data_IF_525303242112
#
_entry.id   IF_525303242112
#
_cell.length_a   1.000
_cell.length_b   1.000
_cell.length_c   1.000
_cell.angle_alpha   90.00
_cell.angle_beta   90.00
_cell.angle_gamma   90.00
#
_symmetry.space_group_name_H-M   'P 1'
#
loop_
_entity.id
_entity.type
_entity.pdbx_description
1 polymer ?
#
# COMPACT_ATOMS: atom_id res chain seq x y z
N UNK A 1 10.11 -22.18 35.43
CA UNK A 1 9.96 -20.72 35.40
C UNK A 1 8.82 -20.18 34.58
N UNK A 2 7.41 -19.78 34.80
CA UNK A 2 6.49 -19.14 33.92
C UNK A 2 6.77 -18.24 33.63
N UNK A 3 7.05 -17.35 32.22
CA UNK A 3 6.32 -16.34 32.00
C UNK A 3 5.45 -15.65 31.92
N UNK A 4 4.94 -14.91 33.00
CA UNK A 4 3.68 -14.20 33.48
C UNK A 4 2.88 -13.69 32.16
N UNK A 5 1.51 -14.21 31.48
CA UNK A 5 1.40 -13.51 29.93
C UNK A 5 1.08 -12.13 30.46
N UNK A 6 1.41 -10.90 30.43
CA UNK A 6 0.72 -9.40 30.84
C UNK A 6 -0.17 -9.32 29.63
N UNK A 7 -0.97 -8.74 30.02
CA UNK A 7 -2.74 -8.71 29.72
C UNK A 7 -2.95 -7.05 30.06
N UNK A 8 -3.13 -6.32 29.31
CA UNK A 8 -3.71 -5.11 29.93
C UNK A 8 -5.53 -5.44 29.79
N UNK A 9 -6.02 -5.53 31.38
CA UNK A 9 -7.18 -5.57 31.39
C UNK A 9 -8.11 -4.41 30.93
N UNK A 10 -7.59 -3.14 30.42
CA UNK A 10 -8.18 -2.47 30.29
C UNK A 10 -8.91 -2.01 28.81
N UNK A 11 -7.83 -2.93 28.04
CA UNK A 11 -8.51 -2.88 26.60
C UNK A 11 -7.98 -4.29 26.07
N UNK A 12 -8.27 -5.30 26.73
CA UNK A 12 -8.28 -6.73 26.33
C UNK A 12 -7.23 -7.26 25.68
N UNK A 13 -5.95 -6.26 25.15
CA UNK A 13 -4.81 -6.72 24.51
C UNK A 13 -4.00 -7.74 24.71
N UNK A 14 -3.50 -8.39 24.42
CA UNK A 14 -2.23 -9.51 24.77
C UNK A 14 -0.73 -9.09 24.12
N UNK A 15 -0.34 -8.70 25.21
CA UNK A 15 1.66 -7.55 25.15
C UNK A 15 2.44 -8.09 24.45
N UNK A 16 2.63 -9.61 25.01
CA UNK A 16 3.42 -10.55 24.92
C UNK A 16 3.48 -11.34 23.31
N UNK A 17 2.06 -10.73 22.69
CA UNK A 17 1.97 -11.18 20.56
C UNK A 17 3.15 -10.85 20.15
N UNK A 18 3.54 -9.27 20.48
CA UNK A 18 4.06 -8.64 20.00
C UNK A 18 5.41 -8.58 20.42
N UNK A 19 6.22 -8.51 21.67
CA UNK A 19 7.98 -8.81 21.23
C UNK A 19 7.90 -10.21 20.71
N UNK A 20 7.14 -11.29 20.81
CA UNK A 20 7.26 -12.61 20.03
C UNK A 20 7.25 -12.75 18.89
N UNK A 21 6.26 -11.99 17.79
CA UNK A 21 6.61 -11.98 16.28
C UNK A 21 7.73 -11.23 16.28
N UNK A 22 8.18 -9.84 16.54
CA UNK A 22 9.42 -9.44 16.66
C UNK A 22 10.61 -10.46 16.55
N UNK A 23 10.54 -11.10 17.89
CA UNK A 23 11.57 -12.23 16.93
C UNK A 23 12.04 -12.91 16.07
N UNK A 24 10.48 -13.56 16.07
CA UNK A 24 10.30 -14.58 15.07
C UNK A 24 10.45 -13.79 13.79
N UNK A 25 10.17 -12.43 13.45
CA UNK A 25 10.40 -11.56 12.36
C UNK A 25 11.56 -11.70 12.45
N UNK A 26 12.61 -11.13 13.22
CA UNK A 26 14.07 -10.84 13.07
C UNK A 26 15.00 -11.94 12.48
N UNK A 27 14.57 -13.26 12.97
CA UNK A 27 15.07 -14.37 12.73
C UNK A 27 15.00 -14.82 11.28
N UNK A 28 13.69 -14.53 10.70
CA UNK A 28 13.05 -14.85 9.36
C UNK A 28 13.75 -13.87 8.22
N UNK A 29 14.08 -13.14 9.00
CA UNK A 29 14.76 -11.57 8.37
C UNK A 29 16.41 -12.17 8.26
N UNK A 30 17.00 -12.61 8.81
CA UNK A 30 18.37 -12.76 9.00
C UNK A 30 18.35 -13.95 8.04
N UNK A 31 17.74 -15.60 7.87
CA UNK A 31 17.28 -16.22 7.28
C UNK A 31 16.96 -16.09 5.61
N UNK A 32 16.13 -14.97 5.44
CA UNK A 32 16.32 -14.95 4.00
C UNK A 32 17.52 -14.23 3.58
N UNK A 33 17.93 -13.03 4.49
CA UNK A 33 19.06 -11.98 3.92
C UNK A 33 20.10 -13.17 3.28
N UNK A 34 20.58 -14.18 4.51
CA UNK A 34 21.81 -14.96 4.03
C UNK A 34 21.17 -16.11 2.85
N UNK A 35 19.84 -16.23 3.04
CA UNK A 35 19.79 -17.03 0.84
C UNK A 35 20.17 -16.30 0.30
N UNK A 36 19.61 -15.04 0.09
CA UNK A 36 19.88 -13.91 -0.86
C UNK A 36 21.02 -13.21 -0.97
N UNK A 37 22.26 -13.74 -0.29
CA UNK A 37 23.63 -13.03 0.15
C UNK A 37 24.05 -14.60 -0.73
N UNK A 38 24.05 -15.91 -0.78
CA UNK A 38 24.46 -17.01 -1.45
C UNK A 38 23.77 -17.17 -2.61
N UNK A 39 22.99 -16.80 -2.73
CA UNK A 39 22.07 -16.98 -4.38
C UNK A 39 22.72 -16.77 -5.27
N UNK A 40 22.50 -17.32 -6.56
CA UNK A 40 23.33 -16.78 -7.55
C UNK A 40 22.50 -16.40 -8.74
N UNK A 41 21.06 -16.33 -8.38
CA UNK A 41 20.32 -16.28 -9.23
C UNK A 41 18.85 -15.27 -8.31
N UNK A 42 18.43 -13.91 -8.35
CA UNK A 42 17.30 -14.00 -6.81
C UNK A 42 15.85 -13.09 -8.04
N UNK A 43 15.05 -14.36 -8.11
CA UNK A 43 13.59 -14.58 -9.41
C UNK A 43 13.08 -13.23 -8.43
N UNK A 44 12.54 -12.48 -9.31
CA UNK A 44 11.88 -11.20 -8.42
C UNK A 44 10.14 -11.40 -9.34
N UNK A 45 9.43 -11.66 -8.57
CA UNK A 45 8.19 -11.78 -9.30
C UNK A 45 7.34 -10.29 -9.38
N UNK A 46 6.46 -9.85 -10.04
CA UNK A 46 6.14 -8.75 -10.04
C UNK A 46 5.26 -8.98 -8.77
N UNK A 47 4.70 -8.23 -7.92
CA UNK A 47 3.39 -8.01 -6.49
C UNK A 47 2.18 -7.40 -7.00
N UNK A 48 1.24 -8.32 -6.38
CA UNK A 48 -0.03 -7.76 -6.41
C UNK A 48 -0.25 -6.25 -6.11
N UNK A 49 0.52 -5.86 -5.40
CA UNK A 49 0.30 -4.01 -5.26
C UNK A 49 0.36 -3.06 -6.71
N UNK A 50 -0.21 -2.30 -6.54
CA UNK A 50 0.28 -0.88 -7.27
C UNK A 50 1.19 -0.15 -7.86
N UNK A 51 2.50 -0.20 -6.60
CA UNK A 51 3.16 0.37 -6.26
C UNK A 51 4.19 0.75 -8.07
N UNK A 52 4.57 -0.58 -7.69
CA UNK A 52 5.41 -0.83 -9.13
C UNK A 52 5.24 -0.25 -10.35
N UNK A 53 3.98 -0.52 -10.60
CA UNK A 53 2.80 -0.39 -11.62
C UNK A 53 2.73 1.29 -11.99
N UNK A 54 2.70 2.15 -10.99
CA UNK A 54 2.52 3.33 -10.95
C UNK A 54 3.53 4.07 -10.93
N UNK A 55 4.43 3.59 -10.58
CA UNK A 55 5.83 4.29 -10.72
C UNK A 55 6.20 3.79 -12.47
N UNK A 56 5.99 2.65 -12.75
CA UNK A 56 6.74 2.41 -14.12
C UNK A 56 5.11 3.41 -14.96
N UNK A 57 4.25 3.44 -15.02
CA UNK A 57 3.57 4.32 -15.63
C UNK A 57 4.01 5.61 -16.22
N UNK A 58 3.85 6.11 -14.96
CA UNK A 58 4.53 7.79 -14.78
C UNK A 58 6.05 7.65 -15.74
N UNK A 59 6.50 6.98 -15.11
CA UNK A 59 8.11 6.83 -16.15
C UNK A 59 8.44 6.68 -17.27
N UNK A 60 7.71 5.62 -17.95
CA UNK A 60 7.64 5.31 -19.03
C UNK A 60 6.60 5.69 -20.00
N UNK A 61 5.81 6.30 -19.62
CA UNK A 61 3.99 6.79 -20.43
C UNK A 61 3.47 5.66 -20.39
N UNK A 62 3.55 4.21 -20.32
CA UNK A 62 2.49 3.34 -20.50
C UNK A 62 1.64 3.08 -19.39
N UNK A 63 0.32 3.23 -19.84
CA UNK A 63 -0.60 3.37 -19.14
C UNK A 63 -0.92 2.23 -18.52
N UNK A 64 -1.38 2.86 -16.97
CA UNK A 64 -2.53 1.54 -16.20
C UNK A 64 -3.41 2.17 -15.28
N UNK A 65 -4.68 1.41 -15.43
CA UNK A 65 -5.20 1.46 -14.47
C UNK A 65 -5.46 1.06 -12.77
N UNK A 66 -5.64 2.12 -12.14
CA UNK A 66 -5.54 1.33 -10.52
C UNK A 66 -6.92 2.06 -9.86
N UNK A 67 -7.57 1.60 -9.01
CA UNK A 67 -7.86 2.04 -8.18
C UNK A 67 -7.15 2.59 -6.61
N UNK A 68 -7.57 4.14 -6.86
CA UNK A 68 -6.81 4.94 -5.72
C UNK A 68 -7.56 5.73 -5.06
N UNK A 69 -7.02 6.20 -3.72
CA UNK A 69 -7.82 7.43 -2.86
C UNK A 69 -7.34 8.33 -3.46
N UNK A 70 -8.76 9.43 -4.12
CA UNK A 70 -8.09 10.72 -4.09
C UNK A 70 -9.58 11.64 -3.48
N UNK A 71 -9.00 12.77 -3.74
CA UNK A 71 -9.98 14.21 -3.47
C UNK A 71 -11.39 13.73 -4.67
N UNK A 72 -12.46 13.54 -3.96
CA UNK A 72 -13.50 13.48 -4.42
C UNK A 72 -14.08 14.50 -6.14
N UNK A 73 -14.06 15.28 -5.52
CA UNK A 73 -13.76 17.00 -6.78
C UNK A 73 -14.79 16.35 -7.65
N UNK A 74 -15.99 15.88 -6.98
CA UNK A 74 -17.18 15.53 -8.24
C UNK A 74 -17.08 14.32 -8.81
N UNK A 75 -16.45 13.29 -8.24
CA UNK A 75 -16.27 11.96 -9.12
C UNK A 75 -17.12 11.24 -8.43
N UNK A 76 -17.64 11.22 -7.45
CA UNK A 76 -18.68 10.26 -6.87
C UNK A 76 -19.61 11.64 -6.29
N UNK A 77 -20.62 12.03 -7.05
CA UNK A 77 -21.89 12.93 -7.06
C UNK A 77 -22.51 12.69 -5.49
N UNK A 78 -22.50 11.51 -5.22
CA UNK A 78 -23.61 11.60 -3.99
C UNK A 78 -22.59 11.76 -2.42
N UNK A 79 -21.24 12.10 -2.77
CA UNK A 79 -20.12 12.24 -1.93
C UNK A 79 -20.06 13.49 -1.96
N UNK A 80 -19.72 14.16 -0.53
CA UNK A 80 -19.03 15.59 -0.15
C UNK A 80 -17.82 16.26 -1.42
N UNK A 81 -17.62 16.88 -2.10
CA UNK A 81 -16.29 17.00 -3.06
C UNK A 81 -14.57 17.05 -2.60
N UNK A 82 -14.48 17.18 -0.88
CA UNK A 82 -13.29 17.31 -0.07
C UNK A 82 -13.16 15.96 0.17
N UNK A 83 -14.04 14.91 0.55
CA UNK A 83 -13.65 13.72 1.02
C UNK A 83 -12.79 12.86 -0.04
N UNK A 84 -11.62 11.97 0.66
CA UNK A 84 -11.58 11.01 0.15
C UNK A 84 -12.12 10.10 -0.48
N UNK A 85 -12.18 9.88 -1.81
CA UNK A 85 -12.82 8.71 -2.37
C UNK A 85 -11.56 7.60 -3.63
N UNK A 86 -12.43 6.52 -3.07
CA UNK A 86 -11.44 5.42 -4.11
C UNK A 86 -12.07 5.16 -5.36
N UNK A 87 -11.58 5.48 -6.19
CA UNK A 87 -12.37 5.86 -7.85
C UNK A 87 -10.97 5.38 -8.64
N UNK A 88 -10.92 4.48 -9.92
CA UNK A 88 -10.45 4.18 -11.16
C UNK A 88 -9.85 5.54 -11.28
N UNK A 89 -8.34 5.40 -11.60
CA UNK A 89 -7.76 6.39 -11.58
C UNK A 89 -6.74 6.06 -13.01
N UNK A 90 -6.66 6.49 -14.05
CA UNK A 90 -5.63 6.43 -15.46
C UNK A 90 -4.13 6.87 -14.82
N UNK A 91 -3.22 6.37 -15.26
CA UNK A 91 -1.84 6.68 -14.69
C UNK A 91 -0.83 6.82 -16.63
N UNK A 92 -0.56 7.59 -16.28
CA UNK A 92 0.50 7.67 -17.59
C UNK A 92 1.48 9.15 -17.08
N UNK A 93 2.40 9.56 -17.55
CA UNK A 93 3.01 10.47 -18.07
C UNK A 93 2.60 11.94 -17.64
N UNK A 94 1.81 11.91 -17.42
CA UNK A 94 0.99 13.26 -16.70
C UNK A 94 0.76 13.19 -15.54
N UNK A 95 0.71 11.76 -14.66
CA UNK A 95 0.50 10.92 -13.51
C UNK A 95 -0.91 10.82 -12.61
N UNK A 96 -1.17 10.48 -11.93
CA UNK A 96 -2.43 9.78 -11.91
C UNK A 96 -3.72 10.64 -11.76
N UNK A 97 -4.98 10.18 -12.77
CA UNK A 97 -6.26 11.34 -13.27
C UNK A 97 -7.37 10.46 -12.87
N UNK A 98 -8.12 10.97 -11.97
CA UNK A 98 -9.31 10.20 -11.61
C UNK A 98 -10.46 9.76 -12.68
N UNK A 99 -11.03 8.97 -13.32
CA UNK A 99 -12.19 9.32 -14.52
C UNK A 99 -13.08 8.59 -13.95
N UNK A 100 -13.78 8.55 -12.35
CA UNK A 100 -15.25 8.50 -12.40
C UNK A 100 -16.08 9.32 -12.92
N UNK A 101 -16.79 9.46 -13.13
CA UNK A 101 -18.32 10.54 -14.27
C UNK A 101 -17.33 11.76 -14.27
N UNK A 102 -18.53 11.86 -15.74
CA UNK A 102 -18.01 13.14 -16.36
C UNK A 102 -17.90 14.45 -15.56
N UNK A 103 -18.24 14.57 -14.69
CA UNK A 103 -17.70 15.79 -13.65
C UNK A 103 -16.65 15.81 -12.61
N UNK A 104 -15.62 14.19 -12.78
CA UNK A 104 -14.74 14.57 -12.11
C UNK A 104 -13.29 15.22 -12.33
N UNK A 105 -12.76 16.07 -11.38
CA UNK A 105 -11.96 17.11 -11.65
C UNK A 105 -10.42 16.92 -11.31
N UNK A 106 -9.42 16.64 -11.85
CA UNK A 106 -8.32 16.77 -11.75
C UNK A 106 -7.82 17.56 -10.45
N UNK A 107 -7.57 17.10 -9.14
CA UNK A 107 -6.98 17.84 -8.04
C UNK A 107 -5.72 18.81 -8.76
N UNK A 108 -6.11 20.13 -8.76
CA UNK A 108 -4.81 21.21 -8.46
C UNK A 108 -3.50 20.41 -7.62
N UNK A 109 -2.29 20.70 -8.37
CA UNK A 109 -0.97 20.77 -7.77
C UNK A 109 -1.48 22.39 -7.14
N UNK A 110 -0.94 22.11 -5.29
CA UNK A 110 -0.92 23.66 -5.18
C UNK A 110 0.70 23.44 -4.81
#
# INVERSE_FOLDING_TARGET
>A
QGRARGFDRKFGIPLDEYPKRCIEQIERWKDQAAAYRSADTIEVKPSKEYASSIINSVWTGEPSVIYGNQRNNGCITSLPSDCAAEVPCLVDHNGVQPTSSANCRRSSPR
#
